data_IF_889105115348
#
_entry.id   IF_889105115348
#
_cell.length_a   1.000
_cell.length_b   1.000
_cell.length_c   1.000
_cell.angle_alpha   90.00
_cell.angle_beta   90.00
_cell.angle_gamma   90.00
#
_symmetry.space_group_name_H-M   'P 1'
#
loop_
_entity.id
_entity.type
_entity.pdbx_description
1 polymer ?
#
# COMPACT_ATOMS: atom_id res chain seq x y z
N UNK A 1 -2.11 7.86 -5.02
CA UNK A 1 -1.57 8.69 -5.67
C UNK A 1 0.22 8.80 -4.85
N UNK A 2 1.32 8.04 -5.75
CA UNK A 2 2.40 7.86 -5.18
C UNK A 2 3.23 9.30 -5.55
N UNK A 3 3.45 9.59 -4.16
CA UNK A 3 4.42 10.93 -3.99
C UNK A 3 5.76 11.14 -4.82
N UNK A 4 6.44 9.94 -4.41
CA UNK A 4 7.34 9.60 -4.94
C UNK A 4 7.50 9.69 -7.00
N UNK A 5 6.38 9.53 -7.24
CA UNK A 5 6.27 9.68 -8.62
C UNK A 5 5.72 11.06 -8.84
N UNK A 6 5.52 11.78 -8.27
CA UNK A 6 4.85 13.49 -8.44
C UNK A 6 6.14 14.23 -8.39
N UNK A 7 6.48 14.68 -9.31
CA UNK A 7 7.51 15.80 -9.47
C UNK A 7 7.92 16.82 -9.26
N UNK A 8 6.54 17.24 -8.72
CA UNK A 8 6.53 18.53 -7.90
C UNK A 8 7.28 18.39 -6.36
N UNK A 9 6.25 17.32 -6.10
CA UNK A 9 7.06 16.56 -4.51
C UNK A 9 8.19 16.58 -4.54
N UNK A 10 9.10 15.91 -5.65
CA UNK A 10 10.42 15.33 -5.89
C UNK A 10 10.89 16.40 -5.57
N UNK A 11 10.42 17.50 -6.25
CA UNK A 11 11.50 19.05 -6.48
C UNK A 11 11.59 19.35 -5.07
N UNK A 12 9.96 19.49 -4.04
CA UNK A 12 10.16 19.83 -2.64
C UNK A 12 11.32 19.30 -1.76
N UNK A 13 11.23 17.52 -2.04
CA UNK A 13 11.57 16.75 -1.39
C UNK A 13 13.04 16.99 -1.25
N UNK A 14 13.76 17.06 -2.85
CA UNK A 14 15.24 17.00 -3.19
C UNK A 14 16.04 18.64 -3.23
N UNK A 15 15.26 19.28 -2.53
CA UNK A 15 15.65 21.18 -2.95
C UNK A 15 16.62 21.01 -1.39
N UNK A 16 17.33 22.05 -1.91
CA UNK A 16 18.15 22.53 -0.18
C UNK A 16 17.17 23.35 0.32
N UNK A 17 17.25 23.20 1.63
CA UNK A 17 15.87 23.67 2.59
C UNK A 17 16.43 24.85 2.59
N UNK A 18 17.53 25.78 2.19
CA UNK A 18 17.48 26.96 2.25
C UNK A 18 16.95 27.78 1.32
N UNK A 19 16.63 27.30 -0.42
CA UNK A 19 15.86 27.69 -1.39
C UNK A 19 14.46 27.69 -0.91
N UNK A 20 13.78 27.13 -0.64
CA UNK A 20 12.07 26.75 0.04
C UNK A 20 11.57 27.93 1.23
N UNK A 21 10.59 28.53 0.39
CA UNK A 21 10.19 28.94 1.43
C UNK A 21 9.45 28.56 2.81
N UNK A 22 8.69 29.18 3.66
CA UNK A 22 8.34 27.99 4.84
C UNK A 22 6.85 27.56 4.66
N UNK A 23 6.04 27.64 3.27
CA UNK A 23 4.90 27.18 2.82
C UNK A 23 5.82 25.71 2.27
N UNK A 24 6.49 26.05 1.30
CA UNK A 24 6.93 25.08 0.98
C UNK A 24 8.13 23.81 1.41
N UNK A 25 8.55 24.09 2.83
CA UNK A 25 9.09 23.48 3.74
C UNK A 25 8.20 22.54 4.44
N UNK A 26 6.96 22.85 4.99
CA UNK A 26 5.94 22.83 5.26
C UNK A 26 5.35 20.92 4.67
N UNK A 27 5.36 21.89 3.06
CA UNK A 27 4.43 20.66 2.24
C UNK A 27 6.03 19.96 1.68
N UNK A 28 7.14 20.41 2.24
CA UNK A 28 7.88 18.85 1.66
C UNK A 28 8.22 18.16 2.97
N UNK A 29 7.71 18.44 3.92
CA UNK A 29 7.99 17.51 5.28
C UNK A 29 6.37 16.62 4.98
N UNK A 30 5.54 16.75 5.06
CA UNK A 30 4.31 15.99 4.74
C UNK A 30 4.73 15.47 3.53
N UNK A 31 5.32 15.39 2.16
CA UNK A 31 5.60 14.44 1.23
C UNK A 31 6.83 13.64 1.67
N UNK A 32 8.09 13.97 2.96
CA UNK A 32 8.66 13.04 3.09
C UNK A 32 7.87 12.35 4.16
N UNK A 33 6.55 12.64 5.25
CA UNK A 33 6.04 11.60 6.18
C UNK A 33 5.19 10.59 4.83
N UNK A 34 4.92 11.06 3.89
CA UNK A 34 4.59 9.98 2.69
C UNK A 34 5.10 9.29 2.27
N UNK A 35 6.18 9.62 1.89
CA UNK A 35 7.26 9.24 1.42
C UNK A 35 7.86 7.94 2.59
N UNK A 36 7.85 8.15 2.97
CA UNK A 36 8.45 7.15 4.03
C UNK A 36 7.59 6.04 4.19
N UNK A 37 6.34 5.64 4.01
CA UNK A 37 5.40 4.46 3.72
C UNK A 37 6.09 4.23 2.47
N UNK A 38 6.39 3.89 1.68
CA UNK A 38 7.38 3.24 0.57
C UNK A 38 8.15 2.16 0.96
N UNK A 39 9.06 2.79 1.99
CA UNK A 39 10.13 2.68 2.61
C UNK A 39 9.83 1.26 3.48
N UNK A 40 8.87 1.65 4.33
CA UNK A 40 7.94 1.00 5.20
C UNK A 40 7.76 -0.17 4.67
N UNK A 41 6.90 -0.14 3.65
CA UNK A 41 6.05 -1.21 2.96
C UNK A 41 7.64 -2.08 2.25
N UNK A 42 8.80 -1.62 1.61
CA UNK A 42 9.80 -2.01 1.13
C UNK A 42 10.79 -3.14 2.18
N UNK A 43 10.86 -2.46 3.29
CA UNK A 43 11.56 -2.88 4.17
C UNK A 43 10.40 -3.95 5.20
N UNK A 44 9.06 -4.14 5.33
CA UNK A 44 9.08 -5.00 5.68
C UNK A 44 8.93 -6.20 4.68
N UNK A 45 8.42 -6.22 3.35
CA UNK A 45 8.75 -7.07 2.51
C UNK A 45 10.38 -7.99 2.54
N UNK A 46 10.78 -7.25 2.45
CA UNK A 46 12.30 -7.51 2.81
C UNK A 46 12.37 -8.81 4.09
N UNK A 47 11.44 -8.30 4.82
CA UNK A 47 11.58 -9.48 6.17
C UNK A 47 11.06 -10.64 6.22
N UNK A 48 9.96 -10.66 5.17
CA UNK A 48 9.52 -11.77 4.61
C UNK A 48 10.47 -13.01 3.78
N UNK A 49 11.54 -12.25 3.28
CA UNK A 49 12.75 -13.14 2.44
C UNK A 49 14.03 -12.83 3.26
N UNK A 50 13.91 -12.46 4.22
CA UNK A 50 15.67 -12.19 4.74
C UNK A 50 14.77 -12.49 6.80
N UNK A 51 13.86 -12.43 6.74
CA UNK A 51 13.37 -12.72 8.71
C UNK A 51 13.57 -11.50 8.87
N UNK A 52 12.64 -11.15 10.06
CA UNK A 52 12.45 -10.18 10.86
C UNK A 52 14.05 -9.62 12.00
N UNK A 53 14.35 -9.07 11.90
CA UNK A 53 15.33 -8.52 12.86
C UNK A 53 14.90 -9.35 13.91
N UNK A 54 15.50 -9.06 15.43
CA UNK A 54 15.32 -8.63 16.63
C UNK A 54 14.70 -7.32 17.09
N UNK A 55 13.95 -7.01 17.57
CA UNK A 55 13.62 -5.88 18.44
C UNK A 55 14.62 -4.81 18.61
N UNK A 56 15.83 -5.13 18.32
CA UNK A 56 17.34 -4.30 18.27
C UNK A 56 17.90 -3.61 16.74
N UNK A 57 17.01 -4.15 15.82
CA UNK A 57 18.29 -4.24 14.89
C UNK A 57 17.12 -3.55 13.82
N UNK A 58 16.42 -2.85 13.96
CA UNK A 58 15.42 -2.21 12.90
C UNK A 58 15.08 -0.59 12.96
N UNK A 59 16.42 -0.14 13.16
CA UNK A 59 16.50 1.66 13.07
C UNK A 59 16.81 1.77 11.44
N UNK A 60 15.56 2.41 10.96
CA UNK A 60 16.16 3.18 9.74
C UNK A 60 17.00 3.86 10.01
N UNK A 61 18.11 4.32 8.70
CA UNK A 61 19.19 5.49 9.08
C UNK A 61 18.85 6.47 8.31
N UNK A 62 19.21 7.72 8.47
CA UNK A 62 19.35 8.90 7.60
C UNK A 62 19.57 8.57 5.96
N UNK A 63 20.54 7.66 6.07
CA UNK A 63 20.90 7.73 4.85
C UNK A 63 19.84 7.17 4.37
N UNK A 64 19.14 6.14 4.58
CA UNK A 64 17.50 5.48 3.50
C UNK A 64 16.94 6.76 3.17
N UNK A 65 16.78 8.06 3.81
CA UNK A 65 16.22 9.15 2.55
C UNK A 65 16.63 9.31 1.87
N UNK A 66 18.11 9.05 1.39
CA UNK A 66 18.99 9.19 -0.26
C UNK A 66 18.34 8.42 -0.76
N UNK A 67 18.74 7.02 -0.30
CA UNK A 67 18.70 5.67 -1.60
C UNK A 67 17.19 6.14 -1.84
N UNK A 68 16.21 6.43 -0.93
CA UNK A 68 14.76 6.11 -1.57
C UNK A 68 14.26 7.44 -2.48
N UNK A 69 14.55 8.51 -1.87
CA UNK A 69 13.87 9.93 -1.99
C UNK A 69 15.18 10.57 -3.26
N UNK A 70 16.33 10.89 -3.15
CA UNK A 70 16.98 11.83 -3.51
C UNK A 70 17.77 10.45 -4.62
N UNK A 71 17.92 9.26 -4.70
CA UNK A 71 18.29 8.32 -6.07
C UNK A 71 17.04 8.45 -6.86
N UNK A 72 15.50 8.85 -6.41
CA UNK A 72 14.16 8.68 -7.03
C UNK A 72 14.80 9.95 -8.00
N UNK A 73 14.97 10.96 -7.21
CA UNK A 73 14.39 12.47 -7.96
C UNK A 73 15.74 12.46 -8.59
N UNK A 74 17.14 12.05 -8.78
CA UNK A 74 17.89 11.80 -9.47
C UNK A 74 17.78 10.88 -10.70
N UNK A 75 17.02 9.74 -10.73
CA UNK A 75 16.26 8.88 -11.59
C UNK A 75 15.51 9.79 -12.72
N UNK A 76 14.76 10.56 -12.02
CA UNK A 76 13.23 11.27 -13.00
C UNK A 76 14.25 12.74 -13.54
N UNK A 77 15.68 13.00 -12.96
CA UNK A 77 16.38 14.22 -13.56
C UNK A 77 16.05 15.26 -13.37
N UNK A 78 15.55 15.20 -12.00
CA UNK A 78 14.69 16.01 -10.98
C UNK A 78 15.65 17.17 -10.24
N UNK A 79 16.82 16.23 -10.10
CA UNK A 79 17.89 17.00 -8.98
C UNK A 79 18.83 17.16 -10.15
N UNK A 80 19.69 18.25 -9.56
CA UNK A 80 20.91 18.56 -10.03
C UNK A 80 22.00 17.45 -9.82
N UNK A 81 23.19 17.76 -10.28
CA UNK A 81 24.66 17.09 -10.07
C UNK A 81 24.88 18.17 -8.71
N UNK A 82 24.89 18.95 -8.55
CA UNK A 82 25.27 19.81 -6.94
C UNK A 82 24.55 19.54 -6.05
N UNK A 83 23.09 19.51 -6.27
CA UNK A 83 22.30 19.26 -5.25
C UNK A 83 22.40 17.58 -4.75
N UNK A 84 22.41 16.74 -5.53
CA UNK A 84 23.27 15.30 -5.01
C UNK A 84 24.31 15.16 -4.41
N UNK A 85 25.28 16.14 -4.38
CA UNK A 85 26.88 16.27 -4.05
C UNK A 85 26.32 17.19 -2.81
N UNK A 86 25.40 18.35 -2.52
CA UNK A 86 25.30 18.76 -1.24
C UNK A 86 24.38 17.22 -0.66
N UNK A 87 23.41 16.20 -0.47
CA UNK A 87 22.97 15.71 0.10
C UNK A 87 24.00 14.40 0.44
N UNK A 88 25.18 14.44 -0.21
CA UNK A 88 26.31 13.44 -0.21
C UNK A 88 27.20 14.10 1.19
N UNK A 89 27.28 15.44 1.00
CA UNK A 89 28.11 16.07 1.69
C UNK A 89 27.30 16.13 3.29
N UNK A 90 26.03 16.16 3.21
CA UNK A 90 25.36 16.57 4.38
C UNK A 90 25.50 15.11 5.43
N UNK A 91 25.39 13.63 4.17
CA UNK A 91 25.37 12.38 4.85
C UNK A 91 26.45 12.75 6.05
N UNK A 92 28.12 12.91 5.02
CA UNK A 92 29.23 13.00 5.40
C UNK A 92 29.45 13.30 6.89
N UNK A 93 28.74 14.46 6.91
CA UNK A 93 28.99 15.63 8.48
C UNK A 93 28.10 15.48 9.23
N UNK A 94 27.33 14.69 8.81
CA UNK A 94 25.93 14.48 10.06
C UNK A 94 24.87 15.26 9.50
N UNK A 95 24.94 16.27 9.29
CA UNK A 95 23.77 17.53 8.51
C UNK A 95 22.09 17.29 8.30
N UNK A 96 22.43 15.77 8.05
CA UNK A 96 21.07 15.18 7.28
C UNK A 96 20.62 15.02 8.89
N UNK A 97 20.73 14.72 9.93
CA UNK A 97 19.81 14.53 11.03
C UNK A 97 19.17 16.06 11.43
N UNK A 98 19.87 17.28 11.48
CA UNK A 98 18.71 18.38 11.80
C UNK A 98 18.26 18.64 10.42
N UNK A 99 17.92 18.04 9.14
CA UNK A 99 16.97 18.47 8.05
C UNK A 99 15.37 17.98 8.35
N UNK A 100 14.59 18.71 8.60
CA UNK A 100 13.34 18.30 9.25
C UNK A 100 12.38 17.70 8.18
N UNK A 101 13.03 17.17 7.36
CA UNK A 101 12.33 16.13 5.93
C UNK A 101 13.25 15.22 6.13
N UNK A 102 13.99 14.67 6.68
CA UNK A 102 14.95 13.64 6.81
C UNK A 102 14.01 13.14 8.33
N UNK A 103 13.82 13.93 9.26
CA UNK A 103 13.26 13.19 10.25
C UNK A 103 12.22 13.36 10.83
N UNK A 104 11.47 13.88 9.41
CA UNK A 104 9.97 13.43 9.58
C UNK A 104 9.78 12.30 8.81
N UNK A 105 9.86 11.96 7.76
CA UNK A 105 10.50 10.57 7.50
C UNK A 105 11.10 9.46 7.92
N UNK A 106 11.80 9.93 8.91
CA UNK A 106 12.37 8.75 9.84
C UNK A 106 11.48 8.27 10.93
N UNK A 107 10.93 9.74 11.09
CA UNK A 107 9.92 9.12 12.08
C UNK A 107 8.78 8.44 11.87
N UNK A 108 7.89 8.87 11.09
CA UNK A 108 6.85 8.04 9.80
C UNK A 108 7.30 6.48 9.64
N UNK A 109 8.98 6.31 9.41
CA UNK A 109 8.70 5.35 8.95
C UNK A 109 9.05 4.09 10.33
N UNK A 110 9.63 4.72 11.04
CA UNK A 110 9.61 3.91 12.84
C UNK A 110 8.35 3.81 13.15
N UNK A 111 7.40 4.66 13.22
CA UNK A 111 5.68 5.01 13.24
C UNK A 111 5.50 3.19 12.42
N UNK A 112 5.86 3.56 11.45
CA UNK A 112 4.67 2.67 10.41
C UNK A 112 5.53 1.14 10.51
N UNK A 113 7.02 0.89 10.54
CA UNK A 113 7.04 -0.08 10.99
C UNK A 113 6.62 -1.14 12.14
N UNK A 114 6.50 0.05 13.40
CA UNK A 114 5.97 -0.70 14.41
C UNK A 114 4.65 -0.81 14.93
N UNK A 115 3.89 -0.49 13.72
CA UNK A 115 2.56 -0.55 13.24
C UNK A 115 2.26 -1.96 12.61
N UNK A 116 3.36 -2.10 11.73
CA UNK A 116 3.05 -3.63 10.95
C UNK A 116 3.63 -5.04 11.70
N UNK A 117 5.22 -4.84 12.19
CA UNK A 117 5.48 -5.20 13.38
C UNK A 117 4.29 -5.80 14.82
N UNK A 118 3.62 -4.60 14.92
CA UNK A 118 2.48 -5.16 16.03
C UNK A 118 1.24 -5.71 14.77
N UNK A 119 0.70 -5.54 14.27
CA UNK A 119 -0.61 -6.11 13.11
C UNK A 119 0.42 -7.52 13.15
N UNK A 120 1.28 -7.73 12.24
CA UNK A 120 2.00 -9.02 11.95
C UNK A 120 2.09 -10.19 12.97
N UNK A 121 2.50 -9.32 14.17
CA UNK A 121 2.64 -10.12 15.81
C UNK A 121 1.50 -10.61 16.05
N UNK A 122 0.56 -9.58 15.85
CA UNK A 122 -1.37 -10.02 16.24
C UNK A 122 -2.10 -10.70 14.93
N UNK A 123 -2.04 -10.37 13.87
CA UNK A 123 -2.56 -11.27 12.52
C UNK A 123 -1.94 -13.05 12.67
N UNK A 124 -0.54 -12.87 13.11
CA UNK A 124 -0.02 -14.24 13.32
C UNK A 124 -0.50 -15.53 13.87
N UNK A 125 -0.40 -14.67 15.36
CA UNK A 125 -1.19 -15.41 16.48
C UNK A 125 -2.32 -15.76 16.33
N UNK A 126 -3.48 -15.29 15.93
CA UNK A 126 -4.88 -15.40 15.06
C UNK A 126 -4.75 -17.10 14.71
N UNK A 127 -4.13 -16.56 13.52
CA UNK A 127 -4.06 -17.84 12.79
C UNK A 127 -3.21 -18.80 13.32
N UNK A 128 -2.38 -18.92 13.57
CA UNK A 128 -1.91 -20.10 14.59
C UNK A 128 -3.20 -20.30 15.21
N UNK A 129 -4.02 -19.70 16.14
CA UNK A 129 -4.73 -20.53 16.60
C UNK A 129 -5.99 -20.71 16.10
N UNK A 130 -6.57 -20.46 14.58
CA UNK A 130 -7.09 -20.65 13.42
C UNK A 130 -6.80 -21.60 13.38
N UNK A 131 -5.43 -22.36 12.70
CA UNK A 131 -5.38 -23.50 12.27
C UNK A 131 -5.13 -24.61 13.53
N UNK A 132 -4.85 -24.32 14.48
CA UNK A 132 -4.58 -24.89 15.63
C UNK A 132 -3.27 -25.79 15.83
N UNK A 133 -2.49 -24.76 15.50
CA UNK A 133 -0.68 -25.41 15.05
C UNK A 133 0.16 -24.53 16.04
N UNK A 134 1.59 -25.23 16.45
CA UNK A 134 2.68 -24.36 17.40
C UNK A 134 2.62 -23.02 16.82
N UNK A 135 2.72 -22.26 17.59
CA UNK A 135 3.60 -21.05 17.60
C UNK A 135 5.06 -20.97 17.12
N UNK A 136 4.80 -20.54 16.00
CA UNK A 136 5.64 -20.33 14.71
C UNK A 136 5.79 -21.45 13.01
N UNK A 137 4.64 -21.82 13.24
CA UNK A 137 4.75 -22.61 12.28
C UNK A 137 4.33 -21.72 11.12
N UNK A 138 3.37 -20.57 11.14
CA UNK A 138 2.76 -19.58 10.35
C UNK A 138 4.34 -18.97 9.78
N UNK A 139 5.01 -18.90 8.63
CA UNK A 139 5.97 -17.79 8.06
C UNK A 139 4.77 -16.55 7.71
N UNK A 140 5.86 -15.06 7.84
CA UNK A 140 4.87 -14.02 7.36
C UNK A 140 6.12 -13.95 5.75
N UNK A 141 4.85 -13.51 4.57
CA UNK A 141 5.16 -14.09 3.59
C UNK A 141 4.82 -12.50 2.66
N UNK A 142 4.41 -12.03 3.17
CA UNK A 142 4.77 -10.45 2.46
C UNK A 142 3.18 -9.35 2.73
N UNK A 143 3.75 -7.98 2.18
CA UNK A 143 2.34 -7.42 2.27
C UNK A 143 1.98 -7.32 0.72
N UNK A 144 1.00 -7.39 0.92
CA UNK A 144 -0.50 -7.27 -0.86
C UNK A 144 -0.87 -5.80 -1.10
N UNK A 145 -0.66 -5.69 -2.19
CA UNK A 145 -0.91 -4.09 -2.93
C UNK A 145 -1.67 -2.99 -1.94
N UNK A 146 -2.98 -3.68 -1.45
CA UNK A 146 -3.88 -3.18 -0.65
C UNK A 146 -3.15 -3.09 1.13
N UNK A 147 -1.84 -3.34 0.95
CA UNK A 147 -1.21 -3.62 2.77
C UNK A 147 -2.04 -4.43 3.41
N UNK A 148 -2.65 -5.74 3.13
CA UNK A 148 -3.18 -6.95 3.37
C UNK A 148 -1.47 -7.92 3.82
N UNK A 149 -1.92 -8.09 4.60
CA UNK A 149 -0.23 -8.84 5.60
C UNK A 149 -1.03 -10.70 4.85
N UNK A 150 0.48 -11.21 4.43
CA UNK A 150 0.32 -12.36 4.30
C UNK A 150 1.03 -13.25 5.08
N UNK A 151 0.55 -14.58 5.26
CA UNK A 151 1.44 -15.62 5.65
C UNK A 151 1.27 -16.70 5.14
N UNK A 152 2.13 -17.94 4.86
CA UNK A 152 1.97 -19.30 4.60
C UNK A 152 2.30 -20.32 5.62
N UNK A 153 1.21 -21.08 5.40
CA UNK A 153 1.64 -22.24 6.22
C UNK A 153 1.35 -24.19 5.61
N UNK A 154 1.84 -24.87 5.44
CA UNK A 154 1.66 -26.33 5.10
C UNK A 154 1.60 -26.03 3.56
N UNK A 155 1.85 -24.54 2.70
CA UNK A 155 1.97 -25.13 1.64
C UNK A 155 0.59 -24.00 0.71
N UNK A 156 -0.24 -23.56 1.33
CA UNK A 156 -1.44 -22.70 1.48
C UNK A 156 -0.88 -21.34 2.07
N UNK A 157 -1.08 -19.84 1.18
CA UNK A 157 -1.25 -19.13 1.85
C UNK A 157 -2.51 -18.44 2.39
N UNK A 158 -2.45 -17.53 3.71
CA UNK A 158 -3.47 -16.96 4.42
C UNK A 158 -2.91 -15.60 4.45
N UNK A 159 -4.68 -14.55 4.62
CA UNK A 159 -4.12 -13.40 4.72
C UNK A 159 -5.64 -13.53 6.52
N UNK A 160 -4.97 -12.76 7.48
CA UNK A 160 -6.12 -12.50 8.30
C UNK A 160 -6.52 -10.73 8.51
N UNK A 161 -7.99 -10.65 8.43
CA UNK A 161 -8.84 -9.02 8.32
C UNK A 161 -9.62 -8.99 8.80
N UNK A 162 -9.60 -7.68 10.04
CA UNK A 162 -10.81 -7.57 10.60
C UNK A 162 -12.01 -7.09 9.05
N UNK A 163 -13.22 -6.84 9.30
CA UNK A 163 -14.08 -6.54 8.14
C UNK A 163 -13.89 -5.13 7.82
N UNK A 164 -14.04 -4.28 8.67
CA UNK A 164 -13.71 -2.85 8.16
C UNK A 164 -12.23 -3.07 7.30
N UNK A 165 -11.25 -3.51 7.56
CA UNK A 165 -9.69 -3.51 6.44
C UNK A 165 -10.39 -4.48 5.47
N UNK A 166 -11.14 -5.52 5.43
CA UNK A 166 -11.27 -6.45 4.08
C UNK A 166 -12.41 -5.69 3.31
N UNK A 167 -13.48 -4.64 4.18
CA UNK A 167 -14.33 -3.62 3.65
C UNK A 167 -13.58 -2.55 2.59
N UNK A 168 -12.56 -2.08 3.15
CA UNK A 168 -12.06 -0.93 2.52
C UNK A 168 -11.16 -1.54 1.76
N UNK A 169 -10.55 -2.46 1.60
CA UNK A 169 -9.75 -3.02 0.60
C UNK A 169 -10.71 -3.18 -0.81
N UNK A 170 -11.74 -3.98 -0.56
CA UNK A 170 -12.91 -4.45 -1.42
C UNK A 170 -13.35 -3.45 -2.16
N UNK A 171 -13.81 -1.80 -1.25
CA UNK A 171 -14.08 -0.39 -1.67
C UNK A 171 -12.36 -0.16 -2.79
N UNK A 172 -11.85 0.32 -2.48
CA UNK A 172 -10.52 0.65 -2.71
C UNK A 172 -10.43 0.23 -4.30
N UNK A 173 -10.09 -1.44 -4.52
CA UNK A 173 -10.34 -2.24 -5.72
C UNK A 173 -11.34 -1.95 -6.49
N UNK A 174 -12.74 -1.86 -6.30
CA UNK A 174 -13.73 -1.54 -6.72
C UNK A 174 -13.71 -0.22 -7.21
N UNK A 175 -13.61 1.20 -6.42
CA UNK A 175 -13.30 2.45 -7.00
C UNK A 175 -11.87 2.61 -8.15
N UNK A 176 -10.84 1.76 -8.22
CA UNK A 176 -9.84 1.45 -9.33
C UNK A 176 -10.10 0.72 -10.63
N UNK A 177 -11.78 0.17 -10.44
CA UNK A 177 -12.03 -0.60 -11.68
C UNK A 177 -13.69 -0.11 -12.25
N UNK A 178 -14.09 0.89 -11.62
CA UNK A 178 -15.15 1.28 -11.90
C UNK A 178 -15.60 1.58 -13.21
N UNK A 179 -14.37 2.15 -13.89
CA UNK A 179 -14.56 2.07 -15.33
C UNK A 179 -14.58 0.66 -16.25
N UNK A 180 -14.03 -0.23 -15.98
CA UNK A 180 -14.86 -1.86 -16.92
C UNK A 180 -16.11 -2.00 -16.13
N UNK A 181 -17.14 -1.36 -15.35
CA UNK A 181 -18.21 -2.10 -14.88
C UNK A 181 -19.30 -1.66 -16.07
N UNK A 182 -20.54 -2.41 -16.00
CA UNK A 182 -21.94 -1.85 -16.65
C UNK A 182 -22.35 -0.96 -16.27
N UNK A 183 -22.37 0.62 -17.14
CA UNK A 183 -23.34 1.38 -16.60
C UNK A 183 -24.63 1.33 -16.00
N UNK A 184 -25.32 0.62 -16.53
CA UNK A 184 -26.96 0.00 -16.20
C UNK A 184 -26.63 -0.77 -14.65
N UNK A 185 -25.51 -1.30 -14.63
CA UNK A 185 -25.52 -1.77 -12.67
C UNK A 185 -25.07 -0.63 -11.90
N UNK A 186 -24.07 0.05 -12.43
CA UNK A 186 -23.60 1.48 -11.64
C UNK A 186 -24.45 2.61 -11.62
N UNK A 187 -25.58 2.67 -12.09
CA UNK A 187 -26.94 3.62 -11.86
C UNK A 187 -27.58 3.23 -10.50
N UNK A 188 -27.81 1.92 -10.41
CA UNK A 188 -28.12 1.52 -8.84
C UNK A 188 -27.70 2.04 -7.94
N UNK A 189 -26.49 2.49 -7.95
CA UNK A 189 -25.78 2.43 -7.02
C UNK A 189 -25.29 4.10 -7.16
N UNK A 190 -26.24 5.00 -7.87
CA UNK A 190 -26.21 6.18 -7.81
C UNK A 190 -27.45 7.04 -7.54
N UNK A 191 -27.46 8.91 -7.33
CA UNK A 191 -28.28 9.38 -6.60
C UNK A 191 -29.16 9.76 -8.36
N UNK A 192 -28.66 9.46 -9.70
CA UNK A 192 -29.31 9.84 -10.89
C UNK A 192 -30.06 9.02 -10.80
N UNK A 193 -31.45 9.55 -11.77
CA UNK A 193 -32.00 8.55 -12.72
C UNK A 193 -31.43 7.68 -13.57
N UNK A 194 -32.21 6.82 -14.36
CA UNK A 194 -31.94 6.11 -15.21
C UNK A 194 -31.74 6.65 -16.47
N UNK A 195 -31.98 7.60 -16.81
CA UNK A 195 -31.54 8.38 -17.92
C UNK A 195 -29.93 8.78 -17.79
N UNK A 196 -29.47 9.03 -16.46
CA UNK A 196 -27.97 8.89 -16.38
C UNK A 196 -27.71 7.77 -16.55
N UNK A 197 -27.64 7.06 -16.68
CA UNK A 197 -27.06 6.19 -17.64
C UNK A 197 -25.62 6.61 -18.91
N UNK A 198 -26.58 7.06 -19.41
CA UNK A 198 -25.69 8.20 -20.75
C UNK A 198 -24.52 8.84 -19.95
N UNK A 199 -24.50 9.47 -18.93
CA UNK A 199 -23.63 10.44 -18.55
C UNK A 199 -22.42 9.24 -17.65
N UNK A 200 -22.74 7.88 -16.87
CA UNK A 200 -21.68 7.02 -16.81
C UNK A 200 -21.27 6.48 -17.84
N UNK A 201 -21.71 6.02 -18.98
CA UNK A 201 -20.91 5.94 -20.25
C UNK A 201 -20.22 6.74 -21.06
N UNK A 202 -20.57 8.15 -20.50
CA UNK A 202 -19.81 8.90 -21.41
C UNK A 202 -18.12 9.22 -20.16
N UNK A 203 -18.24 9.06 -18.82
CA UNK A 203 -17.23 8.99 -18.06
C UNK A 203 -16.17 7.86 -18.49
N UNK A 204 -16.74 7.42 -18.96
CA UNK A 204 -16.07 5.88 -19.11
C UNK A 204 -15.17 6.03 -20.37
N UNK A 205 -15.54 7.11 -21.15
CA UNK A 205 -14.86 6.90 -22.62
C UNK A 205 -13.45 7.41 -22.42
N UNK A 206 -13.09 8.00 -20.93
CA UNK A 206 -11.95 8.70 -20.93
C UNK A 206 -10.82 7.94 -20.63
N UNK A 207 -9.29 9.05 -20.33
CA UNK A 207 -8.38 7.53 -19.99
C UNK A 207 -8.97 7.07 -18.04
N UNK A 208 -8.49 5.76 -18.32
CA UNK A 208 -8.94 4.64 -17.10
C UNK A 208 -9.26 5.53 -15.58
N UNK A 209 -7.61 6.27 -14.90
CA UNK A 209 -7.69 7.16 -13.99
C UNK A 209 -8.39 8.19 -13.42
N UNK A 210 -8.67 8.79 -15.21
CA UNK A 210 -9.37 10.15 -14.97
C UNK A 210 -11.16 9.24 -14.73
N UNK A 211 -11.56 8.20 -15.99
CA UNK A 211 -12.75 8.09 -15.68
C UNK A 211 -12.90 7.60 -14.15
N UNK A 212 -12.16 6.85 -13.66
CA UNK A 212 -12.61 6.02 -11.93
C UNK A 212 -12.65 7.15 -11.18
N UNK A 213 -11.85 8.08 -11.50
CA UNK A 213 -11.74 9.51 -9.85
C UNK A 213 -13.41 9.67 -10.25
N UNK A 214 -13.86 10.55 -11.51
CA UNK A 214 -15.19 10.52 -12.13
C UNK A 214 -16.11 10.00 -11.45
N UNK A 215 -15.88 8.83 -11.44
CA UNK A 215 -17.62 8.07 -11.00
C UNK A 215 -17.31 7.59 -10.03
N UNK A 216 -16.09 7.21 -9.20
CA UNK A 216 -16.19 7.45 -7.70
C UNK A 216 -16.40 8.69 -6.80
N UNK A 217 -16.86 9.39 -7.20
CA UNK A 217 -17.64 10.49 -7.03
C UNK A 217 -18.93 10.56 -7.68
N UNK A 218 -19.49 9.82 -8.22
CA UNK A 218 -20.82 9.77 -8.05
C UNK A 218 -21.25 8.64 -7.67
N UNK A 219 -20.72 7.46 -8.15
CA UNK A 219 -21.02 6.07 -7.62
C UNK A 219 -21.03 5.66 -6.04
N UNK A 220 -22.33 5.54 -5.53
CA UNK A 220 -21.75 4.97 -3.89
C UNK A 220 -20.99 3.68 -3.88
N UNK A 221 -19.84 3.75 -3.87
CA UNK A 221 -18.82 2.32 -3.78
C UNK A 221 -18.77 1.63 -2.47
N UNK A 222 -19.21 2.56 -1.56
CA UNK A 222 -19.78 1.68 -0.20
C UNK A 222 -20.84 0.81 -0.59
N UNK A 223 -22.15 1.13 -1.03
CA UNK A 223 -22.78 0.68 -1.60
C UNK A 223 -22.41 -0.68 -2.39
N UNK A 224 -22.14 -0.73 -2.95
CA UNK A 224 -21.39 -1.46 -4.10
C UNK A 224 -20.55 -2.61 -3.65
N UNK A 225 -19.84 -2.06 -2.70
CA UNK A 225 -19.05 -3.06 -2.20
C UNK A 225 -19.78 -3.79 -1.31
N UNK A 226 -20.43 -3.13 -0.64
CA UNK A 226 -21.35 -4.11 0.45
C UNK A 226 -22.15 -5.15 -0.44
N UNK A 227 -22.76 -4.78 -1.52
CA UNK A 227 -23.46 -5.30 -2.38
C UNK A 227 -23.07 -7.15 -2.94
N UNK A 228 -21.59 -6.37 -3.45
CA UNK A 228 -20.85 -7.28 -4.66
C UNK A 228 -20.25 -8.42 -3.65
N UNK A 229 -19.44 -7.81 -2.05
CA UNK A 229 -18.78 -9.12 -1.09
C UNK A 229 -19.99 -9.37 -0.18
N UNK A 230 -21.14 -8.69 -0.05
CA UNK A 230 -22.30 -10.19 0.02
C UNK A 230 -22.49 -11.57 -0.61
N UNK A 231 -22.62 -11.03 -1.81
CA UNK A 231 -22.51 -12.12 -3.05
C UNK A 231 -21.48 -12.77 -3.15
N UNK A 232 -20.22 -12.44 -3.20
CA UNK A 232 -18.86 -12.97 -3.52
C UNK A 232 -17.82 -13.32 -2.76
N UNK A 233 -17.92 -12.86 -1.47
CA UNK A 233 -16.91 -12.68 -0.11
C UNK A 233 -15.83 -11.74 -0.45
N UNK A 234 -15.07 -11.59 0.24
CA UNK A 234 -14.03 -11.08 -0.13
C UNK A 234 -12.64 -11.07 -0.66
N UNK A 235 -12.30 -12.63 -1.06
CA UNK A 235 -11.26 -13.07 -1.11
C UNK A 235 -11.31 -12.19 -2.71
N UNK A 236 -11.72 -12.29 -3.63
CA UNK A 236 -11.60 -12.04 -5.16
C UNK A 236 -10.88 -10.66 -4.95
N UNK A 237 -10.55 -9.71 -3.91
CA UNK A 237 -10.15 -8.48 -3.71
C UNK A 237 -8.87 -8.30 -3.11
N UNK A 238 -8.29 -9.47 -2.82
CA UNK A 238 -7.31 -9.82 -1.47
C UNK A 238 -6.06 -10.14 -2.56
N UNK A 239 -4.67 -9.37 -2.85
CA UNK A 239 -3.94 -10.04 -3.57
C UNK A 239 -4.40 -10.83 -4.79
N UNK A 240 -3.01 -9.95 -5.63
CA UNK A 240 -2.97 -10.20 -7.52
C UNK A 240 -2.55 -11.48 -7.95
N UNK A 241 -2.95 -12.26 -8.97
CA UNK A 241 -2.51 -13.60 -9.01
C UNK A 241 -2.80 -14.72 -8.95
N UNK A 242 -3.96 -14.58 -7.77
CA UNK A 242 -4.40 -16.16 -6.94
C UNK A 242 -6.05 -16.49 -7.67
N UNK A 243 -5.96 -17.60 -8.16
CA UNK A 243 -7.20 -18.05 -9.26
C UNK A 243 -8.16 -18.28 -7.92
N UNK A 244 -9.24 -18.18 -9.01
CA UNK A 244 -10.52 -18.23 -8.16
C UNK A 244 -10.94 -19.17 -7.15
N UNK A 245 -10.10 -20.07 -7.02
CA UNK A 245 -9.87 -21.22 -5.36
C UNK A 245 -9.48 -20.10 -4.42
N UNK A 246 -10.40 -19.53 -3.82
CA UNK A 246 -10.43 -19.41 -2.27
C UNK A 246 -11.66 -20.09 -1.24
N UNK A 247 -11.07 -19.67 0.08
CA UNK A 247 -11.88 -20.16 0.97
C UNK A 247 -12.10 -18.58 1.93
N UNK A 248 -13.12 -18.38 2.10
CA UNK A 248 -13.32 -17.15 3.30
C UNK A 248 -13.98 -18.19 4.65
N UNK A 249 -13.28 -17.95 5.89
CA UNK A 249 -13.88 -18.51 7.48
C UNK A 249 -13.97 -17.17 8.22
N UNK A 250 -14.54 -17.29 9.00
CA UNK A 250 -14.60 -16.48 10.54
C UNK A 250 -13.95 -16.93 11.82
N UNK A 251 -13.56 -16.37 11.83
CA UNK A 251 -12.64 -16.72 13.57
C UNK A 251 -12.57 -14.89 14.48
N UNK A 252 -13.60 -15.49 15.57
CA UNK A 252 -14.29 -14.01 16.28
C UNK A 252 -14.77 -13.00 14.90
N UNK A 253 -13.72 -11.75 15.56
CA UNK A 253 -13.99 -10.63 14.77
C UNK A 253 -13.20 -10.44 13.26
N UNK A 254 -12.39 -11.59 13.24
CA UNK A 254 -11.12 -11.70 11.73
C UNK A 254 -12.32 -12.86 10.67
N UNK A 255 -12.19 -11.82 9.65
CA UNK A 255 -11.92 -12.61 8.27
C UNK A 255 -10.42 -13.59 8.07
N UNK A 256 -10.48 -15.13 7.70
CA UNK A 256 -9.44 -15.47 6.94
C UNK A 256 -9.65 -16.26 5.88
N UNK A 257 -8.63 -15.37 4.79
CA UNK A 257 -8.60 -15.94 3.80
C UNK A 257 -7.62 -16.92 3.64
N UNK A 258 -8.00 -18.31 2.94
CA UNK A 258 -7.38 -19.31 2.89
C UNK A 258 -7.24 -18.99 0.65
N UNK A 259 -5.92 -18.91 0.69
CA UNK A 259 -5.39 -18.28 -0.50
C UNK A 259 -4.46 -20.04 -1.15
N UNK A 260 -5.09 -20.60 -1.80
CA UNK A 260 -3.96 -22.24 -2.55
C UNK A 260 -3.08 -21.00 -3.30
N UNK A 261 -2.05 -21.38 -2.98
CA UNK A 261 -0.61 -21.23 -3.70
C UNK A 261 -0.64 -22.31 -5.19
N UNK A 262 -0.98 -21.73 -6.52
CA UNK A 262 -0.87 -22.75 -7.31
C UNK A 262 0.65 -23.03 -7.74
N UNK A 263 0.56 -24.31 -7.75
CA UNK A 263 1.80 -25.18 -7.83
C UNK A 263 2.26 -24.45 -8.90
N UNK A 264 3.84 -24.33 -8.43
CA UNK A 264 4.64 -24.08 -9.43
C UNK A 264 4.62 -25.04 -10.38
N UNK A 265 4.43 -24.82 -11.72
CA UNK A 265 4.24 -25.25 -13.45
C UNK A 265 5.73 -26.00 -13.29
N UNK A 266 6.14 -27.43 -12.65
CA UNK A 266 7.34 -27.69 -13.08
C UNK A 266 7.34 -27.72 -14.71
N UNK A 267 7.72 -26.51 -15.49
CA UNK A 267 8.05 -26.47 -16.70
C UNK A 267 8.47 -25.44 -17.47
N UNK A 268 9.48 -24.89 -17.60
CA UNK A 268 10.21 -25.99 -19.11
C UNK A 268 11.90 -25.47 -18.43
N UNK A 269 12.97 -26.64 -19.06
CA UNK A 269 14.02 -26.35 -18.89
C UNK A 269 14.67 -26.14 -20.25
#
# INVERSE_FOLDING_TARGET
MCILCNSDSLRLLAAPLATLSNPEVAEAIRAAREAAMQLVLDTVDAWADFGAPDDSASAVEPESYIQYVIDRAERDGITTADEVRTWSHAVADGALLRDPRVQAFLSSTAEGLAVYVTQIGGKRVVLERFLEVPSSAVAFAGIGVSGEIGFDCEGDRFIVLTDDEAMQIAMDYIANELWHEDPAQLIRYTSLPDEGISILTAAQEGPQDRANEILAGIVDVALLAEDTTRQGGYGRFVVDGITDDYTEQRFGDQVVLRLKIPAESEDEG
#
